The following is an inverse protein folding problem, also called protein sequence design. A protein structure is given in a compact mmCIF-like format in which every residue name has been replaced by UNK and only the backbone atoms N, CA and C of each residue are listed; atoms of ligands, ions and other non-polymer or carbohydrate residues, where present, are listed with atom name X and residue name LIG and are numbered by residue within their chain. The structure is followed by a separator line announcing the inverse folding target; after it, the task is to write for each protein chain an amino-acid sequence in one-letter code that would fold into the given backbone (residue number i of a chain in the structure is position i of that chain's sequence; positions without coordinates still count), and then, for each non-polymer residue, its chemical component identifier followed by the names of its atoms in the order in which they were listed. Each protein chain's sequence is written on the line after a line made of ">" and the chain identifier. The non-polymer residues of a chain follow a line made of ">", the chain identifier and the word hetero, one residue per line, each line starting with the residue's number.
data_IF_008002769509
#
_entry.id   IF_008002769509
#
_cell.length_a   1.000
_cell.length_b   1.000
_cell.length_c   1.000
_cell.angle_alpha   90.00
_cell.angle_beta   90.00
_cell.angle_gamma   90.00
#
_symmetry.space_group_name_H-M   'P 1'
#
loop_
_entity.id
_entity.type
_entity.pdbx_description
1 polymer ?
#
# COMPACT_ATOMS: atom_id res chain seq x y z
N UNK A 1 -63.87 -83.28 47.28
CA UNK A 1 -62.79 -84.00 46.97
C UNK A 1 -61.77 -83.21 47.40
N UNK A 2 -60.37 -83.80 48.14
CA UNK A 2 -59.39 -83.28 48.64
C UNK A 2 -58.27 -83.40 47.47
N UNK A 3 -58.68 -84.00 46.30
CA UNK A 3 -57.25 -84.23 45.17
C UNK A 3 -57.65 -82.74 44.44
N UNK A 4 -58.81 -82.46 44.37
CA UNK A 4 -59.20 -81.27 43.34
C UNK A 4 -58.17 -79.52 44.27
N UNK A 5 -58.47 -79.84 45.88
CA UNK A 5 -57.92 -78.98 46.69
C UNK A 5 -56.57 -78.82 46.67
N UNK A 6 -55.99 -80.25 46.19
CA UNK A 6 -54.15 -80.11 46.39
C UNK A 6 -53.89 -79.72 44.89
N UNK A 7 -54.47 -79.79 43.92
CA UNK A 7 -54.22 -79.42 42.38
C UNK A 7 -54.36 -77.90 42.25
N UNK A 8 -55.37 -77.83 43.38
CA UNK A 8 -55.56 -75.74 42.90
C UNK A 8 -55.05 -75.38 43.47
N UNK A 9 -54.15 -75.98 45.02
CA UNK A 9 -53.02 -75.61 45.79
C UNK A 9 -51.87 -75.25 44.86
N UNK A 10 -51.44 -76.19 44.28
CA UNK A 10 -49.96 -76.54 43.70
C UNK A 10 -50.43 -75.51 42.30
N UNK A 11 -51.31 -75.27 41.83
CA UNK A 11 -51.36 -74.21 40.68
C UNK A 11 -51.73 -72.98 41.32
N UNK A 12 -51.65 -72.46 42.33
CA UNK A 12 -51.60 -71.03 43.12
C UNK A 12 -49.98 -71.11 43.74
N UNK A 13 -49.41 -72.03 44.16
CA UNK A 13 -48.40 -72.28 44.52
C UNK A 13 -47.26 -71.64 42.86
N UNK A 14 -47.16 -72.30 42.07
CA UNK A 14 -46.87 -71.94 40.92
C UNK A 14 -47.10 -70.65 40.13
N UNK A 15 -48.10 -70.29 40.45
CA UNK A 15 -48.28 -68.92 39.94
C UNK A 15 -48.06 -67.52 40.70
N UNK A 16 -47.61 -68.08 42.22
CA UNK A 16 -46.96 -67.26 43.24
C UNK A 16 -45.70 -67.01 42.74
N UNK A 17 -45.05 -68.25 42.26
CA UNK A 17 -43.76 -68.40 42.13
C UNK A 17 -43.32 -67.74 40.98
N UNK A 18 -44.10 -67.74 39.49
CA UNK A 18 -43.71 -66.86 38.00
C UNK A 18 -44.06 -65.43 38.38
N UNK A 19 -45.32 -65.10 39.52
CA UNK A 19 -45.53 -63.41 40.22
C UNK A 19 -44.03 -62.96 40.31
N UNK A 20 -43.30 -63.66 41.67
CA UNK A 20 -42.15 -63.59 42.13
C UNK A 20 -41.12 -63.55 41.41
N UNK A 21 -41.11 -64.27 40.54
CA UNK A 21 -39.86 -63.95 39.25
C UNK A 21 -40.11 -62.84 38.45
N UNK A 22 -40.73 -62.62 37.50
CA UNK A 22 -41.67 -61.43 37.39
C UNK A 22 -41.43 -60.11 38.31
N UNK A 23 -41.48 -60.11 39.39
CA UNK A 23 -41.25 -59.22 40.04
C UNK A 23 -39.59 -58.73 40.52
N UNK A 24 -39.45 -59.46 40.80
CA UNK A 24 -37.65 -59.45 40.80
C UNK A 24 -37.04 -59.11 39.19
N UNK A 25 -37.32 -59.62 38.24
CA UNK A 25 -37.40 -59.02 36.78
C UNK A 25 -37.60 -57.38 36.69
N UNK A 26 -39.01 -57.28 37.06
CA UNK A 26 -39.15 -56.08 36.79
C UNK A 26 -38.17 -54.72 38.04
N UNK A 27 -37.99 -55.46 39.26
CA UNK A 27 -37.35 -54.42 39.89
C UNK A 27 -35.48 -54.79 39.23
N UNK A 28 -35.00 -55.15 38.71
CA UNK A 28 -33.89 -54.98 38.21
C UNK A 28 -33.79 -54.43 36.84
N UNK A 29 -34.98 -54.41 35.71
CA UNK A 29 -35.06 -53.14 35.11
C UNK A 29 -35.62 -51.92 35.57
N UNK A 30 -36.43 -51.57 36.62
CA UNK A 30 -36.51 -50.21 37.00
C UNK A 30 -35.06 -50.14 37.62
N UNK A 31 -34.11 -51.07 38.49
CA UNK A 31 -32.53 -50.18 39.05
C UNK A 31 -31.84 -50.31 37.81
N UNK A 32 -32.02 -50.53 36.34
CA UNK A 32 -31.33 -50.46 35.17
C UNK A 32 -31.48 -49.00 34.84
N UNK A 33 -32.77 -49.05 34.53
CA UNK A 33 -33.28 -47.42 34.29
C UNK A 33 -33.03 -46.39 34.91
N UNK A 34 -32.76 -46.45 36.35
CA UNK A 34 -32.68 -45.53 37.33
C UNK A 34 -31.17 -45.54 37.11
N UNK A 35 -30.55 -46.54 37.06
CA UNK A 35 -28.84 -46.13 36.41
C UNK A 35 -28.41 -45.41 35.32
N UNK A 36 -29.22 -45.38 34.46
CA UNK A 36 -29.47 -44.94 32.64
C UNK A 36 -29.64 -43.35 33.13
N UNK A 37 -30.85 -43.09 33.76
CA UNK A 37 -31.29 -41.42 33.95
C UNK A 37 -30.12 -41.49 34.63
N UNK A 38 -29.33 -41.72 35.62
CA UNK A 38 -27.92 -41.13 36.31
C UNK A 38 -27.14 -40.51 35.49
N UNK A 39 -26.79 -41.93 34.32
CA UNK A 39 -25.80 -41.36 33.43
C UNK A 39 -26.48 -40.30 32.53
N UNK A 40 -27.59 -40.14 31.95
CA UNK A 40 -28.03 -39.61 30.96
C UNK A 40 -27.64 -37.83 31.80
N UNK A 41 -28.64 -37.73 32.89
CA UNK A 41 -28.70 -36.22 33.93
C UNK A 41 -26.99 -35.83 33.93
N UNK A 42 -25.61 -36.84 34.07
CA UNK A 42 -24.64 -36.65 34.18
C UNK A 42 -24.31 -35.96 32.71
N UNK A 43 -24.44 -37.01 31.46
CA UNK A 43 -23.94 -36.35 30.29
C UNK A 43 -24.76 -35.03 29.54
N UNK A 44 -26.06 -35.16 30.24
CA UNK A 44 -26.73 -33.52 29.71
C UNK A 44 -26.44 -32.38 30.62
N UNK A 45 -25.76 -32.67 31.90
CA UNK A 45 -25.30 -31.37 32.82
C UNK A 45 -23.63 -30.87 32.20
N UNK A 46 -22.89 -32.30 31.30
CA UNK A 46 -21.26 -32.10 30.81
C UNK A 46 -21.56 -31.26 29.09
N UNK A 47 -22.61 -31.52 28.74
CA UNK A 47 -22.91 -31.07 27.53
C UNK A 47 -23.16 -29.61 27.47
N UNK A 48 -23.97 -29.27 28.79
CA UNK A 48 -24.62 -28.06 29.08
C UNK A 48 -22.99 -26.75 29.16
N UNK A 49 -22.47 -27.66 29.67
CA UNK A 49 -21.00 -26.86 30.33
C UNK A 49 -19.58 -26.78 28.89
N UNK A 50 -19.96 -27.94 28.32
CA UNK A 50 -19.53 -27.78 27.20
C UNK A 50 -20.04 -26.67 25.69
N UNK A 51 -21.31 -27.07 25.79
CA UNK A 51 -21.59 -25.59 25.12
C UNK A 51 -21.39 -24.35 25.27
N UNK A 52 -21.53 -23.96 26.70
CA UNK A 52 -21.52 -22.76 27.44
C UNK A 52 -19.73 -21.93 26.93
N UNK A 53 -18.98 -23.00 27.22
CA UNK A 53 -17.81 -22.82 27.00
C UNK A 53 -17.31 -22.32 25.47
N UNK A 54 -17.94 -23.17 24.65
CA UNK A 54 -18.04 -22.96 22.94
C UNK A 54 -18.45 -21.96 22.88
N UNK A 55 -19.70 -21.30 23.38
CA UNK A 55 -20.66 -19.76 23.16
C UNK A 55 -19.32 -18.57 23.68
N UNK A 56 -18.90 -18.58 24.91
CA UNK A 56 -17.90 -18.00 25.39
C UNK A 56 -16.55 -18.08 24.71
N UNK A 57 -15.72 -18.62 24.26
CA UNK A 57 -14.98 -19.24 23.36
C UNK A 57 -15.33 -18.22 21.44
N UNK A 58 -17.07 -18.50 21.01
CA UNK A 58 -16.98 -17.59 20.28
C UNK A 58 -16.94 -16.26 20.07
N UNK A 59 -17.82 -16.10 21.37
CA UNK A 59 -17.81 -14.56 21.77
C UNK A 59 -16.50 -13.52 21.75
N UNK A 60 -15.28 -14.34 22.42
CA UNK A 60 -14.21 -13.76 22.31
C UNK A 60 -13.35 -13.52 21.11
N UNK A 61 -13.77 -14.46 20.58
CA UNK A 61 -12.86 -14.95 19.00
C UNK A 61 -14.10 -13.96 18.30
N UNK A 62 -15.07 -13.21 18.30
CA UNK A 62 -15.69 -12.85 17.47
C UNK A 62 -15.25 -11.15 17.90
N UNK A 63 -15.17 -10.75 19.02
CA UNK A 63 -14.39 -9.30 19.97
C UNK A 63 -13.27 -9.28 19.26
N UNK A 64 -12.51 -10.15 19.23
CA UNK A 64 -10.79 -10.24 18.51
C UNK A 64 -10.87 -9.92 16.94
N UNK A 65 -11.26 -10.83 16.91
CA UNK A 65 -12.02 -10.02 14.87
C UNK A 65 -12.23 -8.46 14.77
N UNK A 66 -13.42 -8.51 15.55
CA UNK A 66 -14.05 -6.78 15.26
C UNK A 66 -12.51 -6.27 15.99
N UNK A 67 -11.51 -6.25 17.14
CA UNK A 67 -10.84 -5.46 16.94
C UNK A 67 -9.89 -5.45 16.35
N UNK A 68 -9.22 -6.80 15.65
CA UNK A 68 -8.54 -6.23 14.55
C UNK A 68 -8.93 -6.24 13.25
N UNK A 69 -10.26 -5.91 12.86
CA UNK A 69 -10.65 -5.11 11.92
C UNK A 69 -10.82 -3.57 12.18
N UNK A 70 -11.15 -3.36 13.33
CA UNK A 70 -10.55 -2.29 13.66
C UNK A 70 -9.27 -1.34 13.64
N UNK A 71 -8.48 -1.80 14.68
CA UNK A 71 -6.89 -1.73 13.88
C UNK A 71 -6.69 -1.56 13.01
N UNK A 72 -7.17 -2.40 11.83
CA UNK A 72 -6.39 -2.01 10.02
C UNK A 72 -7.07 -1.43 9.76
N UNK A 73 -8.65 -0.58 10.19
CA UNK A 73 -9.25 -0.01 9.77
C UNK A 73 -8.46 1.45 10.06
N UNK A 74 -8.05 1.73 10.87
CA UNK A 74 -6.96 2.78 11.82
C UNK A 74 -5.84 3.45 11.08
N UNK A 75 -4.85 1.89 10.66
CA UNK A 75 -3.95 2.29 9.75
C UNK A 75 -4.32 2.70 8.20
N UNK A 76 -5.21 2.18 7.90
CA UNK A 76 -5.42 1.99 5.83
C UNK A 76 -6.50 3.61 6.02
N UNK A 77 -6.84 4.10 7.31
CA UNK A 77 -7.52 5.67 7.39
C UNK A 77 -6.26 6.54 7.25
N UNK A 78 -6.24 7.11 6.21
CA UNK A 78 -4.96 8.27 5.64
C UNK A 78 -5.74 9.29 5.77
N UNK A 79 -5.41 10.01 5.10
CA UNK A 79 -5.58 11.86 5.12
C UNK A 79 -7.41 11.86 4.64
N UNK A 80 -7.68 11.22 3.93
CA UNK A 80 -9.36 11.15 3.25
C UNK A 80 -10.13 10.03 3.54
N UNK A 81 -11.03 10.48 4.69
CA UNK A 81 -12.45 9.50 5.20
C UNK A 81 -12.30 8.40 6.08
N UNK A 82 -13.87 8.32 6.50
CA UNK A 82 -14.26 7.39 7.33
C UNK A 82 -14.55 5.76 6.73
N UNK A 83 -13.40 5.17 7.16
CA UNK A 83 -12.84 4.15 6.57
C UNK A 83 -14.19 3.25 7.82
N UNK A 84 -15.20 2.16 7.61
CA UNK A 84 -15.48 1.40 8.13
C UNK A 84 -14.99 0.39 8.58
N UNK A 85 -14.94 -0.54 9.24
CA UNK A 85 -14.13 -2.10 10.12
C UNK A 85 -15.27 -3.08 8.95
N UNK A 86 -15.52 -3.09 8.08
CA UNK A 86 -15.77 -4.16 7.53
C UNK A 86 -14.92 -4.81 6.33
N UNK A 87 -14.35 -6.03 6.47
CA UNK A 87 -13.67 -6.66 5.94
C UNK A 87 -13.57 -6.39 4.24
N UNK A 88 -15.05 -6.19 3.42
CA UNK A 88 -15.33 -5.36 2.04
C UNK A 88 -14.55 -4.20 2.17
N UNK A 89 -14.56 -3.37 2.63
CA UNK A 89 -14.09 -2.03 3.02
C UNK A 89 -12.83 -2.15 2.85
N UNK A 90 -12.18 -2.94 3.76
CA UNK A 90 -10.71 -2.69 4.45
C UNK A 90 -10.16 -3.21 2.87
N UNK A 91 -10.49 -4.38 1.95
CA UNK A 91 -10.09 -5.16 1.46
C UNK A 91 -9.91 -4.22 -0.21
N UNK A 92 -11.33 -3.58 -0.45
CA UNK A 92 -11.96 -2.50 -1.23
C UNK A 92 -10.43 -1.67 -1.58
N UNK A 93 -10.41 -0.85 0.23
CA UNK A 93 -9.06 0.54 0.36
C UNK A 93 -8.22 -0.02 0.23
N UNK A 94 -7.42 -1.33 0.37
CA UNK A 94 -5.96 -1.98 -0.04
C UNK A 94 -5.84 -1.90 -1.52
N UNK A 95 -6.89 -2.58 -2.18
CA UNK A 95 -6.64 -2.17 -3.64
C UNK A 95 -6.83 -0.57 -4.18
N UNK A 96 -7.57 0.02 -4.04
CA UNK A 96 -8.01 1.84 -4.28
C UNK A 96 -6.29 2.16 -3.94
N UNK A 97 -5.61 2.18 -2.55
CA UNK A 97 -3.85 2.08 -2.37
C UNK A 97 -3.23 1.94 -3.11
N UNK A 98 -3.13 0.83 -3.78
CA UNK A 98 -2.42 -0.16 -4.87
C UNK A 98 -2.59 0.73 -5.93
N UNK A 99 -3.72 0.89 -7.02
CA UNK A 99 -4.09 1.24 -7.95
C UNK A 99 -3.59 2.75 -8.08
N UNK A 100 -3.49 3.69 -6.78
CA UNK A 100 -3.12 4.64 -6.76
C UNK A 100 -1.26 4.98 -6.53
N UNK A 101 -0.98 3.68 -6.35
CA UNK A 101 0.36 3.77 -6.10
C UNK A 101 1.29 3.30 -7.36
N UNK A 102 0.25 2.62 -8.56
CA UNK A 102 0.76 2.11 -9.58
C UNK A 102 0.93 3.61 -10.67
N UNK A 103 -0.28 4.13 -10.57
CA UNK A 103 -0.76 5.82 -11.15
C UNK A 103 0.29 6.77 -10.77
N UNK A 104 1.10 6.76 -9.15
CA UNK A 104 2.24 7.74 -8.94
C UNK A 104 3.40 7.19 -9.86
N UNK A 105 3.58 6.03 -9.73
CA UNK A 105 4.71 5.62 -10.48
C UNK A 105 4.66 5.37 -12.02
N UNK A 106 3.95 5.47 -12.46
CA UNK A 106 3.52 5.71 -13.77
C UNK A 106 3.56 7.22 -14.29
N UNK A 107 3.27 8.07 -13.50
CA UNK A 107 3.56 9.32 -13.16
C UNK A 107 4.84 10.06 -13.28
N UNK A 108 5.41 9.62 -12.31
CA UNK A 108 6.87 9.59 -11.97
C UNK A 108 8.00 9.27 -13.63
N UNK A 109 7.90 8.20 -13.69
CA UNK A 109 8.38 7.88 -14.95
C UNK A 109 8.43 8.73 -16.32
N UNK A 110 6.90 9.18 -16.27
CA UNK A 110 6.45 10.58 -17.69
C UNK A 110 7.20 11.42 -16.89
N UNK A 111 7.27 12.28 -15.51
CA UNK A 111 7.94 13.20 -15.21
C UNK A 111 9.74 13.27 -15.63
N UNK A 112 10.07 11.52 -14.68
CA UNK A 112 11.66 11.45 -15.46
C UNK A 112 11.98 11.82 -17.21
N UNK A 113 11.06 11.13 -17.78
CA UNK A 113 10.98 10.85 -19.32
C UNK A 113 11.24 12.45 -19.49
N UNK A 114 10.27 13.08 -19.01
CA UNK A 114 10.14 15.04 -19.61
C UNK A 114 11.16 15.70 -19.21
N UNK A 115 11.93 15.20 -18.07
CA UNK A 115 13.37 15.69 -17.24
C UNK A 115 14.41 15.70 -18.12
N UNK A 116 14.57 14.42 -18.64
CA UNK A 116 15.58 13.44 -19.42
C UNK A 116 15.46 14.82 -20.63
N UNK A 117 14.16 14.96 -21.30
CA UNK A 117 13.97 15.67 -22.33
C UNK A 117 14.88 16.71 -22.65
N UNK A 118 14.05 17.63 -21.42
CA UNK A 118 14.47 19.29 -21.31
C UNK A 118 15.70 19.23 -20.60
N UNK A 119 16.59 18.57 -20.28
CA UNK A 119 18.08 18.49 -20.12
C UNK A 119 19.12 18.11 -21.05
N UNK A 120 18.42 17.63 -22.77
CA UNK A 120 19.23 17.40 -23.34
C UNK A 120 18.54 18.32 -24.31
N UNK A 121 17.39 19.19 -24.29
CA UNK A 121 17.92 20.19 -24.87
C UNK A 121 18.35 21.61 -24.32
N UNK A 122 18.29 21.27 -22.88
CA UNK A 122 19.37 22.65 -22.60
C UNK A 122 20.83 22.41 -22.54
N UNK A 123 21.04 21.30 -22.79
CA UNK A 123 22.93 20.49 -23.27
C UNK A 123 22.85 21.18 -24.92
N UNK A 124 21.74 21.15 -25.76
CA UNK A 124 21.73 21.72 -26.98
C UNK A 124 21.82 23.10 -27.25
N UNK A 125 20.97 23.92 -26.37
CA UNK A 125 20.84 25.28 -26.10
C UNK A 125 22.13 26.05 -25.51
N UNK A 126 23.35 25.54 -25.29
CA UNK A 126 24.16 25.53 -24.50
C UNK A 126 25.19 26.09 -25.57
N UNK A 127 25.11 24.54 -25.73
CA UNK A 127 26.36 24.52 -27.07
C UNK A 127 26.23 25.71 -28.30
N UNK A 128 24.84 25.48 -28.66
CA UNK A 128 24.92 27.05 -29.54
C UNK A 128 25.46 28.45 -28.87
N UNK A 129 24.78 28.25 -27.66
CA UNK A 129 25.10 29.61 -26.94
C UNK A 129 26.49 29.88 -27.57
N UNK A 130 27.22 28.74 -26.80
CA UNK A 130 28.53 28.65 -26.65
C UNK A 130 29.56 28.90 -28.09
N UNK A 131 28.84 28.24 -29.46
CA UNK A 131 29.64 28.83 -30.57
C UNK A 131 29.11 29.85 -31.26
N UNK A 132 27.79 30.50 -30.87
CA UNK A 132 28.02 32.06 -31.44
C UNK A 132 28.63 33.29 -30.29
N UNK A 133 29.08 32.98 -29.14
CA UNK A 133 29.67 33.60 -28.19
C UNK A 133 30.93 33.79 -29.08
N UNK A 134 31.69 32.40 -29.18
CA UNK A 134 33.19 32.13 -29.21
C UNK A 134 33.35 33.09 -30.92
N UNK A 135 32.09 32.70 -32.18
CA UNK A 135 32.08 33.84 -33.43
C UNK A 135 32.19 35.07 -33.34
N UNK A 136 31.42 35.88 -31.78
CA UNK A 136 31.16 37.28 -31.74
C UNK A 136 32.61 37.87 -31.60
N UNK A 137 32.85 36.90 -30.17
CA UNK A 137 34.73 37.25 -29.78
C UNK A 137 35.51 37.10 -30.99
N UNK A 138 35.14 36.30 -31.81
CA UNK A 138 36.65 36.31 -33.29
C UNK A 138 35.89 37.58 -33.65
N UNK A 139 34.90 38.29 -34.12
CA UNK A 139 34.44 39.29 -34.59
C UNK A 139 34.86 40.62 -34.04
N UNK A 140 34.57 40.04 -32.63
CA UNK A 140 35.12 42.06 -32.05
C UNK A 140 36.46 41.65 -32.07
N UNK A 141 37.45 40.80 -31.96
CA UNK A 141 38.95 40.56 -32.11
C UNK A 141 39.53 41.24 -33.77
N UNK A 142 38.58 40.83 -34.72
CA UNK A 142 38.88 41.51 -35.70
C UNK A 142 38.46 43.00 -36.03
N UNK A 143 37.27 43.42 -35.59
CA UNK A 143 37.44 44.78 -35.36
C UNK A 143 37.91 45.73 -34.72
N UNK A 144 38.68 45.57 -33.81
CA UNK A 144 39.68 46.04 -32.75
C UNK A 144 40.81 45.88 -33.62
N UNK A 145 41.27 45.11 -34.36
CA UNK A 145 42.34 45.36 -34.99
C UNK A 145 42.44 45.89 -36.53
N UNK A 146 41.14 46.28 -36.77
CA UNK A 146 40.98 46.73 -38.13
C UNK A 146 40.69 48.26 -37.97
N UNK A 147 39.92 48.80 -36.42
CA UNK A 147 40.57 49.40 -36.06
C UNK A 147 41.80 50.40 -35.63
N UNK A 148 42.22 49.53 -35.05
CA UNK A 148 43.75 49.90 -34.82
C UNK A 148 45.04 50.21 -36.02
N UNK A 149 44.24 49.36 -37.43
CA UNK A 149 44.60 49.81 -38.52
C UNK A 149 44.44 51.22 -39.09
N UNK A 150 42.75 51.47 -38.72
CA UNK A 150 42.42 52.85 -38.88
C UNK A 150 43.46 53.84 -38.80
N UNK A 151 43.29 53.72 -37.33
CA UNK A 151 44.06 54.82 -36.34
C UNK A 151 45.33 55.30 -36.85
N UNK A 152 46.56 54.38 -37.20
CA UNK A 152 47.39 54.54 -37.74
C UNK A 152 47.52 55.09 -38.96
N UNK A 153 46.59 54.33 -39.97
CA UNK A 153 46.57 55.31 -41.30
C UNK A 153 46.09 56.48 -41.23
N UNK A 154 45.23 56.65 -40.02
CA UNK A 154 45.00 58.13 -40.43
C UNK A 154 45.69 59.16 -39.46
N UNK A 155 47.01 58.50 -38.73
CA UNK A 155 48.04 59.17 -38.07
C UNK A 155 49.20 59.24 -39.59
N UNK A 156 48.97 58.48 -40.48
CA UNK A 156 49.99 58.64 -41.04
C UNK A 156 49.62 59.76 -42.29
N UNK A 157 48.53 59.64 -42.68
CA UNK A 157 47.81 61.13 -43.26
C UNK A 157 48.04 61.79 -43.11
N UNK A 158 47.80 62.38 -41.56
CA UNK A 158 48.05 63.52 -40.80
C UNK A 158 49.22 63.99 -40.64
N UNK A 159 50.37 63.27 -40.63
CA UNK A 159 51.28 63.74 -40.62
C UNK A 159 52.62 63.70 -42.08
N UNK A 160 51.53 63.15 -43.04
CA UNK A 160 52.13 62.98 -44.56
C UNK A 160 50.97 64.75 -45.19
N UNK A 161 50.42 64.90 -44.39
CA UNK A 161 49.70 66.57 -44.65
C UNK A 161 50.63 67.49 -43.85
N UNK A 162 51.21 67.77 -42.67
CA UNK A 162 52.09 68.78 -42.16
C UNK A 162 53.62 68.52 -42.68
N UNK A 163 53.56 67.56 -43.01
CA UNK A 163 55.26 66.96 -43.83
C UNK A 163 54.84 68.11 -45.25
N UNK A 164 53.95 68.08 -45.90
CA UNK A 164 53.92 68.17 -47.39
C UNK A 164 53.59 70.28 -46.72
N UNK A 165 52.45 70.59 -46.46
CA UNK A 165 52.23 71.83 -45.90
C UNK A 165 53.79 72.40 -45.32
N UNK A 166 54.51 71.87 -44.65
CA UNK A 166 56.47 72.76 -44.50
C UNK A 166 56.98 72.52 -45.67
N UNK A 167 57.04 71.04 -46.11
CA UNK A 167 57.55 71.30 -47.64
C UNK A 167 57.08 72.81 -48.96
N UNK A 168 55.77 73.10 -48.47
CA UNK A 168 55.15 73.86 -49.35
C UNK A 168 55.56 75.29 -48.63
N UNK A 169 55.55 75.56 -47.67
CA UNK A 169 56.24 76.55 -46.75
C UNK A 169 57.49 77.12 -46.93
N UNK A 170 58.58 76.01 -46.85
CA UNK A 170 59.80 76.39 -47.31
C UNK A 170 60.42 76.66 -48.58
N UNK A 171 59.06 75.85 -49.77
CA UNK A 171 59.13 76.39 -51.07
C UNK A 171 58.51 77.95 -51.45
N UNK A 172 57.46 78.40 -51.01
CA UNK A 172 57.43 79.37 -50.92
C UNK A 172 57.92 80.67 -50.44
N UNK A 173 59.24 80.30 -49.23
CA UNK A 173 60.32 81.15 -48.69
C UNK A 173 60.84 81.12 -49.36
N UNK A 174 61.88 80.24 -50.29
CA UNK A 174 62.82 79.99 -51.64
C UNK A 174 62.23 80.77 -52.71
N UNK A 175 61.33 81.53 -53.18
CA UNK A 175 60.55 81.79 -54.31
C UNK A 175 60.62 83.29 -53.73
N UNK A 176 60.39 83.53 -52.58
CA UNK A 176 60.48 85.26 -51.72
C UNK A 176 61.86 85.48 -51.54
#
# INVERSE_FOLDING_TARGET
>A
DLLGAVEAKEALEREVKVFQERLLAGQRVWDASKQELSLLKRSSLELEKSLKASLEATAASQTELSSFKEKITALLRGSSGTLRPSENAILERIREMGSQEESRKQMVSQLEAQISKLVEQLGNESQFHQKALQRAQKAENKLETLQGQLTHLEEELVSGGVLRDDLNFEKQKVIT
#
